data_IF_024715997121
#
_entry.id   IF_024715997121
#
_cell.length_a   1.000
_cell.length_b   1.000
_cell.length_c   1.000
_cell.angle_alpha   90.00
_cell.angle_beta   90.00
_cell.angle_gamma   90.00
#
_symmetry.space_group_name_H-M   'P 1'
#
loop_
_entity.id
_entity.type
_entity.pdbx_description
1 polymer ?
#
# COMPACT_ATOMS: atom_id res chain seq x y z
N UNK A 1 5.02 18.92 -23.11
CA UNK A 1 4.57 18.79 -22.11
C UNK A 1 4.82 17.26 -22.02
N UNK A 2 5.71 16.50 -21.42
CA UNK A 2 5.85 15.10 -22.07
C UNK A 2 4.97 14.25 -20.78
N UNK A 3 3.66 13.78 -21.09
CA UNK A 3 3.34 12.67 -20.73
C UNK A 3 3.63 11.64 -20.42
N UNK A 4 4.53 11.30 -18.92
CA UNK A 4 4.88 10.04 -18.49
C UNK A 4 4.14 8.97 -18.86
N UNK A 5 4.50 8.57 -19.50
CA UNK A 5 3.94 6.97 -20.23
C UNK A 5 3.20 5.99 -18.60
N UNK A 6 2.25 6.02 -18.34
CA UNK A 6 1.61 5.40 -17.28
C UNK A 6 1.98 4.03 -16.49
N UNK A 7 3.11 3.60 -16.78
CA UNK A 7 4.28 2.77 -16.89
C UNK A 7 5.22 2.82 -15.58
N UNK A 8 5.26 3.55 -14.73
CA UNK A 8 5.79 3.13 -13.43
C UNK A 8 5.06 2.59 -12.30
N UNK A 9 4.86 1.12 -12.58
CA UNK A 9 4.07 -0.19 -11.55
C UNK A 9 4.46 -0.48 -10.56
N UNK A 10 4.41 1.12 -9.32
CA UNK A 10 4.77 1.18 -7.80
C UNK A 10 3.75 0.05 -7.09
N UNK A 11 2.49 0.74 -7.69
CA UNK A 11 1.31 -0.18 -7.50
C UNK A 11 0.62 -1.60 -6.96
N UNK A 12 0.92 -2.24 -5.80
CA UNK A 12 0.20 -3.21 -6.15
C UNK A 12 -1.30 -3.54 -5.83
N UNK A 13 -1.75 -4.20 -7.18
CA UNK A 13 -2.87 -4.59 -7.51
C UNK A 13 -3.86 -5.69 -7.13
N UNK A 14 -2.84 -6.86 -6.70
CA UNK A 14 -3.73 -8.03 -6.15
C UNK A 14 -3.03 -8.23 -4.51
N UNK A 15 -3.30 -9.38 -4.01
CA UNK A 15 -3.30 -10.05 -3.22
C UNK A 15 -2.21 -10.53 -2.94
N UNK A 16 -1.97 -11.48 -4.03
CA UNK A 16 -0.99 -12.77 -3.93
C UNK A 16 0.36 -11.95 -5.30
N UNK A 17 0.11 -10.89 -5.77
CA UNK A 17 1.23 -9.92 -5.92
C UNK A 17 1.90 -9.37 -4.81
N UNK A 18 1.51 -8.98 -4.01
CA UNK A 18 2.07 -8.66 -2.48
C UNK A 18 2.67 -10.01 -2.03
N UNK A 19 2.09 -11.20 -1.67
CA UNK A 19 2.74 -12.14 -1.16
C UNK A 19 3.69 -12.59 -2.02
N UNK A 20 3.90 -12.51 -3.72
CA UNK A 20 4.67 -12.68 -4.08
C UNK A 20 5.89 -11.77 -3.75
N UNK A 21 6.00 -10.18 -3.59
CA UNK A 21 7.70 -9.41 -3.35
C UNK A 21 7.28 -9.52 -1.60
N UNK A 22 6.73 -9.68 -1.06
CA UNK A 22 6.81 -10.02 0.42
C UNK A 22 8.01 -11.41 0.51
N UNK A 23 7.27 -12.51 -0.14
CA UNK A 23 8.06 -13.52 -0.01
C UNK A 23 9.78 -13.08 -0.80
N UNK A 24 9.80 -12.45 -1.78
CA UNK A 24 10.93 -12.50 -2.69
C UNK A 24 11.59 -11.79 -1.70
N UNK A 25 11.30 -10.55 -1.11
CA UNK A 25 12.02 -9.45 -0.28
C UNK A 25 12.28 -10.52 1.06
N UNK A 26 12.18 -11.28 1.96
CA UNK A 26 12.17 -12.33 2.80
C UNK A 26 13.34 -13.62 2.60
N UNK A 27 13.35 -13.87 0.98
CA UNK A 27 14.05 -14.84 1.21
C UNK A 27 15.58 -13.98 0.04
N UNK A 28 15.69 -12.85 0.14
CA UNK A 28 16.93 -11.72 0.04
C UNK A 28 17.30 -11.84 1.25
N UNK A 29 16.74 -11.93 2.50
CA UNK A 29 17.01 -11.29 4.00
C UNK A 29 18.11 -12.16 4.66
N UNK A 30 18.99 -11.38 5.08
CA UNK A 30 19.97 -12.73 5.69
C UNK A 30 19.17 -13.12 7.34
N UNK A 31 19.03 -13.97 7.71
CA UNK A 31 18.21 -14.58 8.81
C UNK A 31 18.79 -13.66 10.21
N UNK A 32 19.45 -13.20 10.55
CA UNK A 32 20.05 -12.30 11.67
C UNK A 32 19.81 -10.62 11.50
N UNK A 33 18.97 -10.50 10.39
CA UNK A 33 18.00 -9.29 10.25
C UNK A 33 16.88 -9.06 10.84
N UNK A 34 16.36 -7.79 11.36
CA UNK A 34 15.17 -7.77 11.82
C UNK A 34 13.80 -7.35 10.68
N UNK A 35 13.25 -8.01 10.32
CA UNK A 35 12.50 -7.81 9.51
C UNK A 35 11.59 -6.29 9.27
N UNK A 36 11.74 -6.43 7.79
CA UNK A 36 11.07 -4.95 7.43
C UNK A 36 9.80 -4.85 7.39
N UNK A 37 8.87 -3.51 7.77
CA UNK A 37 7.73 -3.38 7.80
C UNK A 37 7.46 -3.27 5.90
N UNK A 38 6.56 -3.89 5.63
CA UNK A 38 6.20 -3.81 4.47
C UNK A 38 4.65 -3.01 4.48
N UNK A 39 4.83 -1.49 3.94
CA UNK A 39 3.60 -0.69 3.74
C UNK A 39 3.02 -0.66 2.90
N UNK A 40 1.79 -0.62 2.29
CA UNK A 40 1.18 -0.53 1.35
C UNK A 40 0.50 0.51 1.03
N UNK A 41 -0.12 1.05 -0.39
CA UNK A 41 -1.03 2.11 -0.07
C UNK A 41 -2.44 1.90 -0.61
N UNK A 42 -3.53 2.77 -0.75
CA UNK A 42 -4.50 2.25 -1.54
C UNK A 42 -5.51 3.25 -0.93
N UNK A 43 -6.82 3.82 -2.06
CA UNK A 43 -7.91 4.23 -1.52
C UNK A 43 -8.48 3.99 -0.41
N UNK A 44 -8.87 5.28 0.32
CA UNK A 44 -9.71 4.85 1.58
C UNK A 44 -11.15 3.85 1.41
N UNK A 45 -11.28 3.08 2.33
CA UNK A 45 -12.08 2.55 2.14
C UNK A 45 -12.18 0.48 1.17
N UNK A 46 -10.87 0.89 0.47
CA UNK A 46 -9.93 -0.42 0.65
C UNK A 46 -10.31 -1.21 1.57
N UNK A 47 -10.91 -3.06 1.47
CA UNK A 47 -10.57 -3.63 2.30
C UNK A 47 -8.80 -4.55 1.90
N UNK A 48 -8.48 -4.13 3.54
CA UNK A 48 -7.00 -4.84 3.97
C UNK A 48 -7.06 -5.98 4.28
N UNK A 49 -7.65 -6.73 4.78
CA UNK A 49 -7.46 -7.95 5.19
C UNK A 49 -7.24 -8.85 4.28
N UNK A 50 -6.87 -8.92 3.28
CA UNK A 50 -6.24 -9.69 2.37
C UNK A 50 -4.90 -9.62 1.70
N UNK A 51 -4.45 -8.34 1.74
CA UNK A 51 -3.23 -7.69 2.38
C UNK A 51 -2.60 -7.64 3.49
N UNK A 52 -3.13 -7.38 4.65
CA UNK A 52 -2.42 -8.12 5.85
C UNK A 52 -1.91 -9.40 5.52
N UNK A 53 -3.04 -10.49 5.26
CA UNK A 53 -3.09 -12.18 5.44
C UNK A 53 -1.92 -12.05 3.97
N UNK A 54 -1.29 -11.49 3.12
CA UNK A 54 -0.40 -11.44 2.04
C UNK A 54 1.08 -10.38 2.54
N UNK A 55 1.11 -9.89 3.80
CA UNK A 55 2.39 -9.54 4.42
C UNK A 55 2.28 -8.33 4.87
N UNK A 56 1.37 -7.08 4.42
CA UNK A 56 1.12 -6.14 4.70
C UNK A 56 1.56 -5.69 5.91
N UNK A 57 2.27 -5.25 7.21
CA UNK A 57 2.41 -4.97 8.17
C UNK A 57 2.08 -3.46 8.56
N UNK A 58 1.43 -2.23 7.70
CA UNK A 58 1.04 -1.04 7.70
C UNK A 58 0.45 -0.57 5.88
N UNK A 59 -0.77 0.23 6.50
CA UNK A 59 -1.33 0.79 5.27
C UNK A 59 -1.28 2.62 4.90
N UNK A 60 -1.43 2.80 3.91
CA UNK A 60 -1.40 4.51 3.50
C UNK A 60 -2.73 4.53 2.67
N UNK A 61 -3.33 5.41 3.34
CA UNK A 61 -4.38 6.47 2.58
C UNK A 61 -4.06 6.35 1.09
N UNK A 62 -4.07 6.52 0.09
CA UNK A 62 -3.75 7.10 -0.92
C UNK A 62 -4.61 7.68 -2.00
N UNK A 63 -4.00 8.39 -2.39
CA UNK A 63 -5.41 9.83 -3.16
C UNK A 63 -4.87 10.45 -4.77
N UNK A 64 -5.95 9.91 -5.36
CA UNK A 64 -5.48 10.75 -6.80
C UNK A 64 -5.42 12.09 -6.53
N UNK A 65 -4.38 12.55 -7.06
CA UNK A 65 -4.05 14.07 -7.26
C UNK A 65 -4.18 15.08 -7.40
N UNK A 66 -4.80 14.23 -8.77
CA UNK A 66 -5.93 15.12 -9.83
C UNK A 66 -7.31 15.69 -9.13
N UNK A 67 -7.45 14.95 -8.10
CA UNK A 67 -9.22 14.70 -8.00
C UNK A 67 -9.77 14.67 -6.63
N UNK A 68 -8.59 14.54 -5.61
CA UNK A 68 -8.44 14.81 -3.92
C UNK A 68 -8.93 16.08 -3.83
N UNK A 69 -9.73 16.46 -2.71
CA UNK A 69 -10.38 17.49 -1.89
C UNK A 69 -10.06 17.80 -0.27
N UNK A 70 -9.42 18.93 -0.32
CA UNK A 70 -9.18 19.36 1.24
C UNK A 70 -10.22 18.55 2.23
N UNK A 71 -11.26 18.50 1.92
CA UNK A 71 -13.40 17.74 3.11
C UNK A 71 -12.51 16.10 2.57
N UNK A 72 -12.57 15.46 1.56
CA UNK A 72 -12.27 14.49 1.84
C UNK A 72 -10.72 13.82 2.48
N UNK A 73 -9.98 14.42 2.55
CA UNK A 73 -8.28 14.30 3.58
C UNK A 73 -8.97 14.74 4.80
N UNK A 74 -9.90 15.86 5.43
CA UNK A 74 -10.51 15.91 6.65
C UNK A 74 -11.11 14.89 7.06
N UNK A 75 -12.24 13.82 5.95
CA UNK A 75 -12.92 13.02 6.33
C UNK A 75 -11.93 11.75 6.64
N UNK A 76 -10.89 11.09 6.10
CA UNK A 76 -9.80 10.35 6.33
C UNK A 76 -9.11 10.42 7.49
N UNK A 77 -8.43 11.58 7.78
CA UNK A 77 -7.77 11.82 9.17
C UNK A 77 -8.73 12.08 10.38
N UNK A 78 -10.33 12.62 10.01
CA UNK A 78 -11.21 12.28 11.19
C UNK A 78 -11.46 10.61 11.46
N UNK A 79 -11.88 10.05 10.55
CA UNK A 79 -12.05 8.65 10.44
C UNK A 79 -10.72 7.81 11.41
N UNK A 80 -9.85 7.79 11.06
CA UNK A 80 -8.71 6.94 11.69
C UNK A 80 -7.87 6.49 10.48
N UNK A 81 -6.68 5.37 11.47
CA UNK A 81 -6.35 4.25 10.36
C UNK A 81 -7.36 3.62 10.26
N UNK A 82 -7.38 2.69 9.14
CA UNK A 82 -8.72 1.79 9.24
C UNK A 82 -7.63 0.31 9.85
N UNK A 83 -8.67 -0.29 10.35
CA UNK A 83 -8.37 -1.64 11.02
C UNK A 83 -8.60 -2.68 10.43
N UNK A 84 -7.69 -3.69 9.51
CA UNK A 84 -8.28 -4.64 9.11
C UNK A 84 -8.71 -5.91 9.85
#
# INVERSE_FOLDING_TARGET
>A
MLALPSEWPISVEHPDQLAGIVSTITNLRAPRTTPYDIAVAFPPGTDLVPYADAGATWWLAEFDPDTVSLDQVRGVLRDGPAVP
#
